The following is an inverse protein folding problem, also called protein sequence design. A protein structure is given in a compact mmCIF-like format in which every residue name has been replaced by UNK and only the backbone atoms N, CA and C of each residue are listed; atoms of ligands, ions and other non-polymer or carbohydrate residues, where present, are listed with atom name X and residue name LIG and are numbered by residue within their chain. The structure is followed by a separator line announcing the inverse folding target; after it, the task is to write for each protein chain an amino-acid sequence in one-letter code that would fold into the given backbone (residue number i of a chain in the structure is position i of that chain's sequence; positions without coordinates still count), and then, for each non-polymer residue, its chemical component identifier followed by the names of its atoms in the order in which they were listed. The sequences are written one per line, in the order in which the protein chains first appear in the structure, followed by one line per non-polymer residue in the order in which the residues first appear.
data_IF_160277145725
#
_entry.id   IF_160277145725
#
_cell.length_a   1.000
_cell.length_b   1.000
_cell.length_c   1.000
_cell.angle_alpha   90.00
_cell.angle_beta   90.00
_cell.angle_gamma   90.00
#
_symmetry.space_group_name_H-M   'P 1'
#
loop_
_entity.id
_entity.type
_entity.pdbx_description
1 polymer ?
#
# COMPACT_ATOMS: atom_id res chain seq x y z
N UNK A 1 33.61 -0.31 7.18
CA UNK A 1 32.86 -1.54 7.14
C UNK A 1 32.24 -1.58 8.68
N UNK A 2 33.13 -1.80 9.70
CA UNK A 2 32.61 -1.97 10.85
C UNK A 2 31.84 -0.42 11.41
N UNK A 3 32.25 0.82 11.18
CA UNK A 3 31.87 1.80 11.82
C UNK A 3 30.09 1.80 10.88
N UNK A 4 30.34 1.83 10.07
CA UNK A 4 28.61 1.38 9.05
C UNK A 4 27.73 0.53 9.67
N UNK A 5 28.25 -1.10 10.54
CA UNK A 5 27.47 -1.65 10.76
C UNK A 5 27.15 -1.23 11.99
N UNK A 6 27.90 -0.38 12.78
CA UNK A 6 27.61 -0.21 14.62
C UNK A 6 26.28 1.32 13.91
N UNK A 7 26.55 2.10 12.79
CA UNK A 7 25.25 3.32 12.75
C UNK A 7 24.23 2.66 12.50
N UNK A 8 24.19 1.48 11.54
CA UNK A 8 22.98 0.92 10.85
C UNK A 8 22.24 -0.16 12.57
N UNK A 9 22.91 -0.67 13.30
CA UNK A 9 22.16 -0.96 14.40
C UNK A 9 21.64 -0.23 15.59
N UNK A 10 22.38 1.22 15.08
CA UNK A 10 22.26 2.38 16.63
C UNK A 10 20.47 3.09 15.68
N UNK A 11 20.75 3.54 14.29
CA UNK A 11 19.78 3.88 13.83
C UNK A 11 18.03 2.73 13.44
N UNK A 12 18.17 1.01 13.58
CA UNK A 12 17.57 0.33 13.65
C UNK A 12 16.82 0.35 15.35
N UNK A 13 17.63 0.72 16.09
CA UNK A 13 17.24 0.75 17.63
C UNK A 13 16.35 1.96 17.51
N UNK A 14 16.93 2.83 17.29
CA UNK A 14 15.96 4.32 17.07
C UNK A 14 14.30 4.10 16.28
N UNK A 15 14.28 3.21 15.33
CA UNK A 15 13.42 2.71 14.38
C UNK A 15 11.91 2.12 15.55
N UNK A 16 12.79 0.85 16.30
CA UNK A 16 12.20 0.03 17.12
C UNK A 16 11.89 0.44 18.13
N UNK A 17 12.11 1.46 18.40
CA UNK A 17 11.90 2.46 20.05
C UNK A 17 10.40 3.80 19.46
N UNK A 18 11.06 4.08 18.95
CA UNK A 18 9.78 4.67 17.76
C UNK A 18 8.73 4.02 17.50
N UNK A 19 9.07 3.23 16.74
CA UNK A 19 7.49 2.70 16.27
C UNK A 19 6.65 1.63 17.52
N UNK A 20 7.41 1.47 18.08
CA UNK A 20 6.67 0.81 19.61
C UNK A 20 5.69 1.45 20.68
N UNK A 21 6.28 2.94 20.32
CA UNK A 21 5.40 3.70 20.98
C UNK A 21 4.12 4.33 20.03
N UNK A 22 4.89 4.76 18.84
CA UNK A 22 3.46 5.42 17.35
C UNK A 22 2.82 3.90 17.42
N UNK A 23 2.81 2.80 16.88
CA UNK A 23 1.62 1.42 16.47
C UNK A 23 0.89 1.87 17.56
N UNK A 24 0.83 1.47 18.80
CA UNK A 24 -0.61 1.49 19.57
C UNK A 24 -1.39 2.59 19.39
N UNK A 25 -0.66 3.55 19.25
CA UNK A 25 -1.35 5.08 18.95
C UNK A 25 -2.58 5.13 18.10
N UNK A 26 -1.95 4.82 16.50
CA UNK A 26 -2.57 4.42 15.43
C UNK A 26 -3.25 3.44 15.11
N UNK A 27 -3.68 2.48 16.16
CA UNK A 27 -4.10 1.13 15.72
C UNK A 27 -5.77 0.86 15.01
N UNK A 28 -6.35 1.95 15.29
CA UNK A 28 -8.00 1.91 14.76
C UNK A 28 -7.57 3.17 13.44
N UNK A 29 -6.46 3.57 12.93
CA UNK A 29 -6.16 4.75 11.69
C UNK A 29 -5.14 4.52 11.24
N UNK A 30 -4.93 5.30 10.59
CA UNK A 30 -3.73 5.15 8.91
C UNK A 30 -3.15 6.66 9.50
N UNK A 31 -1.76 6.46 9.40
CA UNK A 31 -1.18 7.97 9.76
C UNK A 31 -0.32 8.42 8.73
N UNK A 32 -0.36 9.56 8.07
CA UNK A 32 -0.06 10.06 6.65
C UNK A 32 1.19 10.82 7.37
N UNK A 33 0.69 12.48 7.72
CA UNK A 33 1.93 13.25 7.44
C UNK A 33 1.38 13.87 8.91
N UNK A 34 2.91 14.67 9.70
CA UNK A 34 2.84 15.00 11.00
C UNK A 34 2.20 16.72 10.51
N UNK A 35 1.80 17.13 11.66
CA UNK A 35 2.12 18.60 11.64
C UNK A 35 2.76 19.16 12.85
N UNK A 36 2.93 20.17 13.36
CA UNK A 36 4.01 21.59 13.25
C UNK A 36 4.53 20.68 14.80
N UNK A 37 3.89 19.61 15.30
CA UNK A 37 4.40 19.84 16.61
C UNK A 37 4.56 18.32 16.53
N UNK A 38 4.66 17.72 15.31
CA UNK A 38 4.82 15.88 14.90
C UNK A 38 3.72 15.40 15.66
N UNK A 39 2.48 15.73 15.63
CA UNK A 39 1.19 14.52 15.74
C UNK A 39 1.05 14.45 14.42
N UNK A 40 0.96 12.76 14.32
CA UNK A 40 0.58 12.07 12.96
C UNK A 40 -1.10 12.75 12.76
N UNK A 41 -1.60 13.20 11.65
CA UNK A 41 -2.74 13.22 10.74
C UNK A 41 -3.34 11.58 10.66
N UNK A 42 -4.36 11.34 10.50
CA UNK A 42 -5.20 10.25 10.83
C UNK A 42 -6.26 10.44 9.26
N UNK A 43 -6.04 9.49 8.38
CA UNK A 43 -6.38 9.83 6.91
C UNK A 43 -7.78 8.77 7.01
N UNK A 44 -8.88 8.79 8.22
CA UNK A 44 -9.87 8.11 8.82
C UNK A 44 -11.26 8.89 7.77
N UNK A 45 -11.44 9.23 6.95
CA UNK A 45 -12.40 9.43 6.28
C UNK A 45 -12.81 11.17 6.21
N UNK A 46 -12.11 11.87 7.07
CA UNK A 46 -12.56 13.10 7.34
C UNK A 46 -11.48 14.17 6.52
N UNK A 47 -10.88 14.34 5.57
CA UNK A 47 -10.23 15.29 4.97
C UNK A 47 -10.49 14.80 3.49
N UNK A 48 -12.30 14.84 3.00
CA UNK A 48 -12.46 14.96 2.00
C UNK A 48 -12.67 16.27 1.52
N UNK A 49 -11.35 16.87 1.04
CA UNK A 49 -10.98 18.25 0.32
C UNK A 49 -11.43 17.97 -1.69
N UNK A 50 -11.15 17.14 -1.83
CA UNK A 50 -10.98 16.64 -3.53
C UNK A 50 -11.44 15.51 -4.21
N UNK A 51 -12.15 14.54 -3.64
CA UNK A 51 -12.60 13.13 -3.96
C UNK A 51 -11.52 12.16 -4.13
N UNK A 52 -10.26 12.50 -3.88
CA UNK A 52 -9.32 10.91 -3.60
C UNK A 52 -8.42 10.46 -2.41
N UNK A 53 -9.21 10.90 -0.91
CA UNK A 53 -7.87 11.31 -0.22
C UNK A 53 -8.77 10.75 1.32
N UNK A 54 -9.55 9.70 1.13
CA UNK A 54 -9.75 9.26 2.52
C UNK A 54 -8.79 7.33 2.61
N UNK A 55 -9.37 6.37 2.77
CA UNK A 55 -8.60 4.98 2.66
C UNK A 55 -7.92 4.48 1.39
N UNK A 56 -8.77 5.31 0.19
CA UNK A 56 -8.29 5.20 -1.34
C UNK A 56 -7.00 5.86 -1.03
N UNK A 57 -6.15 6.49 -0.48
CA UNK A 57 -5.16 7.57 -0.45
C UNK A 57 -3.75 6.05 -0.84
N UNK A 58 -2.84 6.86 -1.80
CA UNK A 58 -2.24 5.82 -2.32
C UNK A 58 -1.16 5.09 -1.23
N UNK A 59 -0.43 6.18 -0.51
CA UNK A 59 0.26 5.84 1.04
C UNK A 59 -0.26 4.89 1.88
N UNK A 60 -1.55 4.44 2.30
CA UNK A 60 -2.08 4.00 3.46
C UNK A 60 -1.61 2.83 3.49
N UNK A 61 -1.05 1.94 2.50
CA UNK A 61 -0.40 0.90 2.73
C UNK A 61 0.90 1.02 3.02
N UNK A 62 1.60 2.10 3.54
CA UNK A 62 2.84 2.03 3.97
C UNK A 62 2.62 1.53 5.53
N UNK A 63 2.02 2.15 6.13
CA UNK A 63 2.01 1.90 7.41
C UNK A 63 1.35 0.75 7.76
N UNK A 64 0.86 -0.06 7.42
CA UNK A 64 0.62 -1.50 7.38
C UNK A 64 2.34 -2.27 6.76
N UNK A 65 2.36 -1.83 5.86
CA UNK A 65 4.42 -2.59 5.62
C UNK A 65 4.97 -2.01 6.40
N UNK A 66 5.04 -1.07 7.06
CA UNK A 66 6.12 -0.94 8.30
C UNK A 66 5.76 -1.70 9.37
N UNK A 67 4.46 -2.14 10.05
CA UNK A 67 3.97 -2.88 10.72
C UNK A 67 4.81 -4.19 10.75
N UNK A 68 3.96 -4.91 9.06
CA UNK A 68 4.63 -6.03 9.12
C UNK A 68 6.33 -6.20 8.87
N UNK A 69 7.16 -5.33 8.49
CA UNK A 69 8.41 -5.37 8.89
C UNK A 69 8.85 -5.22 10.15
N UNK A 70 7.54 -4.70 11.06
CA UNK A 70 8.26 -4.54 12.54
C UNK A 70 8.00 -5.58 13.26
N UNK A 71 7.33 -6.58 12.80
CA UNK A 71 6.42 -7.78 13.35
C UNK A 71 7.69 -8.68 12.78
N UNK A 72 8.19 -8.68 11.69
CA UNK A 72 9.36 -9.26 10.83
C UNK A 72 10.76 -9.67 11.73
N UNK A 73 11.15 -8.40 12.03
CA UNK A 73 12.45 -7.88 13.09
C UNK A 73 12.29 -8.51 13.92
N UNK A 74 11.05 -7.75 15.27
CA UNK A 74 10.95 -7.79 16.16
C UNK A 74 10.14 -9.40 17.05
N UNK A 75 9.72 -10.24 16.27
CA UNK A 75 8.52 -11.00 16.57
C UNK A 75 7.34 -10.82 17.82
N UNK A 76 7.33 -8.80 17.96
CA UNK A 76 6.12 -9.05 18.56
C UNK A 76 4.83 -8.33 18.05
N UNK A 77 3.80 -9.25 18.05
CA UNK A 77 2.46 -9.46 17.99
C UNK A 77 1.86 -8.40 18.00
N UNK A 78 2.33 -7.42 18.81
CA UNK A 78 1.36 -5.88 18.58
C UNK A 78 1.59 -5.51 16.86
N UNK A 79 2.50 -5.64 16.44
CA UNK A 79 2.69 -4.70 15.10
C UNK A 79 1.80 -6.04 14.12
N UNK A 80 1.81 -6.77 14.44
CA UNK A 80 0.96 -7.76 13.55
C UNK A 80 -0.43 -7.48 13.39
N UNK A 81 -0.69 -6.81 14.84
CA UNK A 81 -2.28 -6.97 15.29
C UNK A 81 -2.39 -4.96 14.56
N UNK A 82 -1.59 -4.13 15.06
CA UNK A 82 -2.11 -2.92 13.69
C UNK A 82 -1.80 -3.05 12.00
N UNK A 83 -1.19 -3.86 11.89
CA UNK A 83 -0.70 -4.28 9.93
C UNK A 83 -2.11 -5.34 9.80
N UNK A 84 -2.87 -5.89 10.40
CA UNK A 84 -3.97 -6.64 10.25
C UNK A 84 -5.22 -5.52 10.43
N UNK A 85 -5.14 -5.14 11.42
CA UNK A 85 -6.30 -3.74 11.75
C UNK A 85 -6.07 -2.65 10.41
N UNK A 86 -4.71 -2.51 9.67
CA UNK A 86 -4.55 -1.31 8.93
C UNK A 86 -5.10 -2.48 6.97
N UNK A 87 -4.85 -3.49 7.30
CA UNK A 87 -5.50 -3.92 5.63
C UNK A 87 -7.31 -4.13 6.20
N UNK A 88 -7.71 -4.62 7.23
CA UNK A 88 -9.20 -4.13 7.67
C UNK A 88 -9.83 -2.97 7.41
N UNK A 89 -9.35 -1.56 7.13
CA UNK A 89 -9.41 -0.48 7.05
C UNK A 89 -9.22 -0.27 5.64
N UNK A 90 -8.58 -1.13 5.14
CA UNK A 90 -8.22 -0.55 3.61
C UNK A 90 -9.06 -1.87 2.76
N UNK A 91 -10.43 -2.59 3.34
CA UNK A 91 -11.37 -3.26 2.76
C UNK A 91 -12.23 -2.46 2.52
N UNK A 92 -12.60 -1.35 2.80
CA UNK A 92 -13.58 -0.55 2.24
C UNK A 92 -13.14 0.40 0.86
N UNK A 93 -11.83 0.27 0.79
CA UNK A 93 -11.70 0.72 -0.43
C UNK A 93 -12.42 -0.03 -1.79
N UNK A 94 -12.15 -1.53 -1.36
CA UNK A 94 -12.68 -2.58 -2.63
C UNK A 94 -14.74 -1.94 -2.52
N UNK A 95 -14.68 -1.93 -1.37
CA UNK A 95 -16.69 -1.37 -1.81
C UNK A 95 -16.97 -0.28 -2.10
N UNK A 96 -16.07 0.70 -2.25
CA UNK A 96 -16.43 2.37 -2.59
C UNK A 96 -16.51 2.31 -4.40
N UNK A 97 -15.86 1.08 -4.90
CA UNK A 97 -16.10 1.60 -6.45
C UNK A 97 -15.12 2.72 -7.11
N UNK A 98 -14.94 3.63 -6.84
CA UNK A 98 -14.37 5.00 -6.86
C UNK A 98 -12.94 4.58 -6.01
N UNK A 99 -12.06 6.30 -6.50
CA UNK A 99 -11.31 6.11 -5.91
C UNK A 99 -9.53 5.22 -6.05
N UNK A 100 -9.68 3.83 -6.11
CA UNK A 100 -8.48 3.72 -6.13
C UNK A 100 -8.01 3.28 -7.76
N UNK A 101 -6.83 3.93 -8.00
CA UNK A 101 -5.76 3.90 -8.93
C UNK A 101 -4.67 2.97 -9.15
N UNK A 102 -3.62 3.52 -10.00
CA UNK A 102 -2.61 2.45 -10.21
C UNK A 102 -1.79 2.09 -8.86
N UNK A 103 -1.98 2.91 -8.10
CA UNK A 103 -0.79 3.00 -7.29
C UNK A 103 -1.55 1.68 -5.61
N UNK A 104 -2.37 1.04 -6.24
CA UNK A 104 -2.91 0.00 -5.67
C UNK A 104 -1.71 -1.25 -5.36
N UNK A 105 -0.52 -1.35 -6.32
CA UNK A 105 0.54 -1.96 -5.93
C UNK A 105 1.13 -1.72 -4.94
N UNK A 106 1.70 -0.11 -4.15
CA UNK A 106 1.92 0.34 -3.43
C UNK A 106 1.33 -0.43 -1.99
N UNK A 107 -0.03 -0.15 -2.07
CA UNK A 107 -0.91 -0.42 -1.07
C UNK A 107 -0.89 -1.67 -1.07
N UNK A 108 -1.33 -2.71 -1.55
CA UNK A 108 -1.30 -3.89 -1.24
C UNK A 108 -0.49 -5.02 -1.40
N UNK A 109 0.81 -4.54 -1.73
CA UNK A 109 2.17 -5.58 -1.80
C UNK A 109 2.30 -5.50 -0.44
N UNK A 110 2.83 -4.13 0.17
CA UNK A 110 3.49 -3.84 1.48
C UNK A 110 2.58 -4.36 2.60
N UNK A 111 0.79 -4.55 2.14
CA UNK A 111 0.40 -5.00 3.55
C UNK A 111 -0.32 -6.56 3.17
N UNK A 112 -1.02 -7.09 2.34
CA UNK A 112 -1.86 -7.82 1.56
C UNK A 112 -0.92 -9.09 1.33
N UNK A 113 0.11 -8.72 0.47
CA UNK A 113 0.79 -9.84 0.07
C UNK A 113 2.14 -10.35 1.35
N UNK A 114 2.41 -8.88 1.92
CA UNK A 114 3.17 -9.34 2.59
C UNK A 114 2.75 -10.22 4.32
N UNK A 115 1.69 -10.05 4.61
CA UNK A 115 0.75 -10.81 5.31
C UNK A 115 0.53 -12.50 4.53
N UNK A 116 0.05 -12.58 3.52
CA UNK A 116 0.15 -13.74 3.20
C UNK A 116 1.84 -14.52 3.56
N UNK A 117 2.36 -14.02 2.56
CA UNK A 117 4.06 -14.67 2.80
C UNK A 117 4.25 -14.61 4.22
N UNK A 118 4.38 -13.91 5.25
CA UNK A 118 4.60 -14.01 6.72
C UNK A 118 3.77 -15.07 7.38
N UNK A 119 2.48 -15.43 6.94
CA UNK A 119 1.30 -15.91 8.04
C UNK A 119 0.42 -16.95 7.61
N UNK A 120 0.85 -17.14 5.96
CA UNK A 120 -0.23 -17.90 5.27
C UNK A 120 -1.66 -17.34 5.34
N UNK A 121 -1.70 -16.20 5.36
CA UNK A 121 -3.03 -15.81 5.68
C UNK A 121 -4.27 -15.52 4.42
N UNK A 122 -4.81 -16.75 3.95
CA UNK A 122 -5.96 -16.62 2.44
C UNK A 122 -6.91 -15.54 2.43
N UNK A 123 -7.01 -14.23 3.67
CA UNK A 123 -7.71 -13.67 3.21
C UNK A 123 -6.69 -12.45 2.42
N UNK A 124 -5.70 -12.36 3.13
CA UNK A 124 -4.91 -11.33 2.67
C UNK A 124 -4.67 -11.78 1.33
N UNK A 125 -4.43 -12.66 1.03
CA UNK A 125 -4.08 -13.53 -0.59
C UNK A 125 -4.86 -13.22 -1.40
N UNK A 126 -6.79 -13.38 -1.09
CA UNK A 126 -7.89 -13.08 -1.70
C UNK A 126 -7.76 -11.13 -2.09
N UNK A 127 -7.33 -10.44 -1.18
CA UNK A 127 -6.96 -9.22 -0.88
C UNK A 127 -6.01 -8.74 -1.77
N UNK A 128 -5.12 -8.94 -1.81
CA UNK A 128 -3.87 -8.86 -2.79
C UNK A 128 -4.61 -9.67 -4.53
N UNK A 129 -4.60 -10.48 -4.57
CA UNK A 129 -5.32 -10.63 -6.13
C UNK A 129 -6.49 -9.69 -6.09
N UNK A 130 -7.29 -9.19 -6.00
CA UNK A 130 -8.59 -8.54 -5.91
C UNK A 130 -7.84 -6.67 -6.08
N UNK A 131 -6.89 -6.67 -5.64
CA UNK A 131 -5.83 -5.22 -6.03
C UNK A 131 -5.30 -5.72 -7.58
N UNK A 132 -4.49 -6.73 -7.46
CA UNK A 132 -3.82 -7.25 -8.58
C UNK A 132 -4.81 -7.46 -9.91
N UNK A 133 -6.04 -7.48 -9.73
CA UNK A 133 -7.49 -7.37 -10.72
C UNK A 133 -7.72 -5.94 -11.44
N UNK A 134 -7.57 -5.04 -10.22
CA UNK A 134 -7.83 -3.61 -10.07
C UNK A 134 -6.89 -3.15 -11.39
N UNK A 135 -5.51 -3.62 -10.49
CA UNK A 135 -4.77 -2.67 -11.76
C UNK A 135 -4.55 -3.36 -12.83
N UNK A 136 -4.93 -4.32 -13.14
CA UNK A 136 -4.73 -5.12 -14.68
C UNK A 136 -6.23 -4.22 -15.98
N UNK A 137 -7.02 -4.00 -14.58
CA UNK A 137 -8.23 -3.28 -14.33
C UNK A 137 -7.69 -1.94 -15.54
N UNK A 138 -6.27 -1.63 -15.44
CA UNK A 138 -6.30 -0.07 -15.61
C UNK A 138 -5.50 -0.37 -16.98
N UNK A 139 -4.89 -1.57 -17.47
CA UNK A 139 -4.55 -1.37 -18.75
C UNK A 139 -5.13 -0.88 -19.73
N UNK A 140 -4.05 0.56 -20.35
CA UNK A 140 -4.44 1.11 -21.78
C UNK A 140 -3.98 -0.08 -23.00
N UNK A 141 -4.57 -0.98 -23.22
CA UNK A 141 -4.71 -2.03 -24.29
C UNK A 141 -3.88 -1.53 -25.78
N UNK A 142 -4.13 -0.30 -26.04
CA UNK A 142 -4.30 0.57 -27.27
C UNK A 142 -2.90 1.26 -26.94
N UNK A 143 -2.40 1.77 -25.71
CA UNK A 143 -1.29 2.44 -25.47
C UNK A 143 0.14 1.35 -25.07
N UNK A 144 -0.20 0.58 -24.89
CA UNK A 144 0.52 0.13 -23.65
C UNK A 144 0.61 0.60 -23.25
N UNK A 145 0.24 0.75 -22.04
CA UNK A 145 0.51 1.18 -20.24
C UNK A 145 -0.45 1.15 -19.59
N UNK A 146 -0.26 0.91 -18.12
CA UNK A 146 -1.18 1.24 -16.94
C UNK A 146 -1.50 2.62 -16.75
N UNK A 147 -2.82 2.79 -16.82
CA UNK A 147 -3.50 4.63 -16.70
C UNK A 147 -3.27 4.83 -15.32
N UNK A 148 -2.59 5.87 -15.24
CA UNK A 148 -1.72 6.35 -13.82
C UNK A 148 -3.08 6.69 -12.64
N UNK A 149 -3.65 8.16 -12.87
CA UNK A 149 -4.93 8.39 -12.04
C UNK A 149 -6.00 8.55 -12.52
N UNK A 150 -7.38 8.91 -11.74
CA UNK A 150 -8.61 9.00 -12.03
C UNK A 150 -8.86 10.52 -12.56
N UNK A 151 -9.36 10.71 -13.33
CA UNK A 151 -9.96 12.01 -13.69
C UNK A 151 -10.65 13.06 -12.39
N UNK A 152 -10.00 13.56 -11.92
CA UNK A 152 -10.09 14.40 -10.49
C UNK A 152 -11.69 14.89 -10.88
N UNK A 153 -12.96 15.38 -10.39
CA UNK A 153 -14.16 15.88 -10.80
C UNK A 153 -13.95 17.19 -10.58
N UNK A 154 -14.06 17.90 -11.43
CA UNK A 154 -14.49 19.15 -12.06
C UNK A 154 -13.19 19.84 -11.82
N UNK A 155 -12.36 19.04 -12.20
CA UNK A 155 -10.66 19.93 -13.04
C UNK A 155 -11.08 20.18 -14.32
N UNK A 156 -11.69 19.69 -14.95
CA UNK A 156 -11.44 19.58 -16.28
C UNK A 156 -10.14 18.60 -17.27
N UNK A 157 -9.69 17.88 -16.02
CA UNK A 157 -8.49 17.12 -16.23
C UNK A 157 -8.97 16.20 -17.10
N UNK A 158 -8.23 15.85 -18.02
CA UNK A 158 -8.23 14.32 -19.15
C UNK A 158 -7.13 13.47 -18.67
N UNK A 159 -6.97 12.63 -18.00
CA UNK A 159 -5.98 11.74 -17.58
C UNK A 159 -5.82 10.15 -18.32
N UNK A 160 -6.73 9.82 -19.36
CA UNK A 160 -6.95 8.53 -19.73
C UNK A 160 -5.50 8.11 -20.65
N UNK A 161 -4.67 9.18 -20.88
CA UNK A 161 -3.67 8.91 -21.86
C UNK A 161 -2.15 8.93 -20.32
N UNK A 162 -2.41 8.97 -19.36
CA UNK A 162 -1.31 9.25 -18.12
C UNK A 162 -0.86 7.73 -18.17
N UNK A 163 0.60 7.84 -18.03
CA UNK A 163 1.58 6.89 -17.55
C UNK A 163 2.48 7.92 -16.47
N UNK A 164 2.68 7.49 -15.71
CA UNK A 164 3.64 7.88 -14.42
C UNK A 164 4.35 7.26 -14.14
N UNK A 165 6.12 7.16 -13.59
CA UNK A 165 6.91 6.43 -13.54
C UNK A 165 6.89 5.73 -12.12
N UNK A 166 6.32 6.48 -11.47
CA UNK A 166 5.74 5.11 -9.68
C UNK A 166 5.12 4.17 -10.39
N UNK A 167 4.62 3.91 -11.08
CA UNK A 167 3.88 2.63 -11.71
C UNK A 167 4.82 1.90 -11.95
N UNK A 168 5.93 1.46 -12.06
CA UNK A 168 7.18 0.68 -12.01
C UNK A 168 7.31 0.32 -10.47
N UNK A 169 6.94 0.70 -9.62
CA UNK A 169 6.93 -0.19 -8.27
C UNK A 169 5.32 -0.65 -8.19
N UNK A 170 4.42 -0.15 -8.86
CA UNK A 170 3.18 -1.64 -8.69
C UNK A 170 2.96 -2.23 -9.71
N UNK A 171 4.24 -2.36 -10.68
CA UNK A 171 4.14 -3.65 -11.56
C UNK A 171 4.30 -5.07 -10.76
N UNK A 172 5.25 -5.42 -9.43
CA UNK A 172 5.70 -6.16 -8.61
C UNK A 172 4.27 -6.80 -8.38
N UNK A 173 3.21 -6.54 -7.52
CA UNK A 173 2.06 -6.73 -7.86
C UNK A 173 1.50 -7.71 -8.97
N UNK A 174 1.82 -7.66 -9.80
CA UNK A 174 1.30 -8.17 -11.01
C UNK A 174 2.06 -9.39 -11.31
N UNK A 175 3.38 -9.20 -11.07
CA UNK A 175 4.64 -10.56 -11.15
C UNK A 175 4.47 -11.65 -9.86
N UNK A 176 4.11 -11.11 -8.93
CA UNK A 176 3.35 -11.75 -7.93
C UNK A 176 2.23 -12.32 -8.31
N UNK A 177 1.64 -11.69 -8.59
CA UNK A 177 -0.29 -12.67 -8.84
C UNK A 177 0.03 -13.58 -9.69
N UNK A 178 1.03 -13.29 -10.81
CA UNK A 178 1.74 -14.29 -12.09
C UNK A 178 1.86 -15.73 -11.26
N UNK A 179 2.83 -15.41 -9.95
CA UNK A 179 3.45 -16.44 -9.79
C UNK A 179 3.10 -17.27 -8.55
N UNK A 180 1.84 -16.71 -7.99
CA UNK A 180 0.68 -16.95 -7.37
C UNK A 180 -0.38 -18.11 -7.95
N UNK A 181 -0.97 -17.58 -9.26
CA UNK A 181 -1.72 -18.12 -9.95
C UNK A 181 -1.70 -19.02 -11.38
N UNK A 182 -0.34 -18.93 -11.50
CA UNK A 182 0.26 -18.87 -12.70
C UNK A 182 -1.15 -18.61 -13.84
N UNK A 183 -1.39 -17.69 -13.60
CA UNK A 183 -2.03 -16.68 -14.63
C UNK A 183 -1.15 -15.79 -15.55
N UNK A 184 -0.78 -16.07 -16.83
CA UNK A 184 0.17 -15.02 -17.44
C UNK A 184 -0.45 -14.02 -17.92
N UNK A 185 -1.87 -13.45 -17.31
CA UNK A 185 -2.49 -12.23 -17.93
C UNK A 185 -1.28 -11.08 -16.99
N UNK A 186 -1.36 -11.27 -15.92
CA UNK A 186 -0.82 -10.47 -14.69
C UNK A 186 0.87 -9.72 -15.51
N UNK A 187 1.78 -10.64 -15.79
CA UNK A 187 2.61 -10.48 -16.33
C UNK A 187 2.88 -9.81 -17.52
N UNK A 188 1.73 -9.91 -18.39
CA UNK A 188 1.24 -9.89 -20.04
C UNK A 188 1.63 -8.22 -19.66
N UNK A 189 0.51 -7.94 -18.94
CA UNK A 189 0.27 -6.72 -18.69
C UNK A 189 1.12 -5.79 -17.60
N UNK A 190 1.93 -5.92 -17.10
CA UNK A 190 3.41 -5.62 -16.60
C UNK A 190 4.47 -5.33 -17.30
N UNK A 191 4.18 -6.28 -18.75
CA UNK A 191 5.36 -5.98 -19.53
C UNK A 191 5.33 -5.15 -20.77
N UNK A 192 3.84 -4.51 -21.05
CA UNK A 192 3.62 -3.77 -21.87
C UNK A 192 4.01 -2.26 -21.22
#
# INVERSE_FOLDING_TARGET
MENTQQWAAEALAKCIDKYTWVAPLHRDEIPYTTDANGRYDALLQKHVRNGDQGLSWWTNGHWGGIMWQMYSLTGNEMFKDVANSCETLLDQTFVDYYGLHHDVGFMWIATAVNNYRLTGNLESRKRALHAANLLVGRLNVAGGFIRAWNDRPGSGQNTIGWAIIDCMMNLPLLYWATAETGDPRYKHAGMM
#
